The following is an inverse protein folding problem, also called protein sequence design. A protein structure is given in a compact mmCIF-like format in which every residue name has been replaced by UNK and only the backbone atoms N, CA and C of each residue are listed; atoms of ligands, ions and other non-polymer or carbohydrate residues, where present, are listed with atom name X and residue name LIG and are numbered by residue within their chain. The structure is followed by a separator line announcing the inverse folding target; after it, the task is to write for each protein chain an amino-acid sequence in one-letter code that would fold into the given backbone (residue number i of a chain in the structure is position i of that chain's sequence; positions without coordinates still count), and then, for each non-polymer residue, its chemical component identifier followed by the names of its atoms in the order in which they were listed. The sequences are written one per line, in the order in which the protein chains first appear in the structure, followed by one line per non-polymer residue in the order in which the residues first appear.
data_IF_900171820512
#
_entry.id   IF_900171820512
#
_cell.length_a   1.000
_cell.length_b   1.000
_cell.length_c   1.000
_cell.angle_alpha   90.00
_cell.angle_beta   90.00
_cell.angle_gamma   90.00
#
_symmetry.space_group_name_H-M   'P 1'
#
loop_
_entity.id
_entity.type
_entity.pdbx_description
1 polymer ?
#
# COMPACT_ATOMS: atom_id res chain seq x y z
N UNK A 1 3.47 -6.35 11.94
CA UNK A 1 1.96 -6.85 12.14
C UNK A 1 1.21 -5.70 12.05
N UNK A 2 1.12 -5.67 13.47
CA UNK A 2 -0.21 -4.25 13.74
C UNK A 2 -0.33 -3.62 13.04
N UNK A 3 0.95 -2.59 12.70
CA UNK A 3 1.00 -1.12 12.17
C UNK A 3 0.47 -1.77 10.27
N UNK A 4 0.82 -2.76 9.62
CA UNK A 4 0.35 -3.47 8.32
C UNK A 4 -1.06 -3.86 8.24
N UNK A 5 -1.29 -4.64 9.28
CA UNK A 5 -3.40 -4.33 9.38
C UNK A 5 -3.56 -3.04 9.60
N UNK A 6 -3.77 -2.04 10.59
CA UNK A 6 -3.96 -0.49 10.48
C UNK A 6 -3.97 -0.25 9.03
N UNK A 7 -3.20 -0.52 8.84
CA UNK A 7 -2.57 0.79 6.79
C UNK A 7 -3.53 -0.25 6.15
N UNK A 8 -3.78 -1.19 6.24
CA UNK A 8 -4.95 -2.60 5.43
C UNK A 8 -5.86 -1.96 5.33
N UNK A 9 -6.22 -1.87 7.04
CA UNK A 9 -8.25 -1.27 6.71
C UNK A 9 -8.63 0.54 6.85
N UNK A 10 -7.25 0.92 6.81
CA UNK A 10 -7.59 2.74 6.44
C UNK A 10 -7.75 2.79 4.73
N UNK A 11 -6.67 1.68 4.09
CA UNK A 11 -6.53 1.31 2.53
C UNK A 11 -8.04 1.05 1.95
N UNK A 12 -8.58 -0.29 2.48
CA UNK A 12 -9.62 -0.70 2.53
C UNK A 12 -11.13 0.02 2.35
N UNK A 13 -10.79 0.74 3.56
CA UNK A 13 -11.79 1.97 4.23
C UNK A 13 -12.22 3.26 3.16
N UNK A 14 -10.98 3.66 2.77
CA UNK A 14 -11.03 4.72 1.69
C UNK A 14 -11.44 4.10 0.61
N UNK A 15 -10.95 2.56 -0.24
CA UNK A 15 -11.93 2.18 -1.35
C UNK A 15 -13.13 1.90 -1.00
N UNK A 16 -13.70 1.71 -0.14
CA UNK A 16 -15.07 1.68 -0.08
C UNK A 16 -15.77 3.02 0.26
N UNK A 17 -14.83 3.69 0.83
CA UNK A 17 -15.28 5.13 1.09
C UNK A 17 -16.08 5.82 -0.75
N UNK A 18 -15.07 5.72 -1.38
CA UNK A 18 -14.98 6.11 -2.91
C UNK A 18 -16.05 5.35 -3.69
N UNK A 19 -16.22 4.40 -3.20
CA UNK A 19 -17.32 3.74 -4.30
C UNK A 19 -18.99 4.06 -4.10
N UNK A 20 -18.59 4.26 -2.34
CA UNK A 20 -19.91 4.35 -1.26
C UNK A 20 -20.44 6.25 -2.51
N UNK A 21 -19.24 7.16 -2.10
CA UNK A 21 -19.21 8.29 -2.59
C UNK A 21 -19.91 8.30 -3.94
N UNK A 22 -19.29 7.28 -4.81
CA UNK A 22 -19.25 7.28 -6.65
C UNK A 22 -20.94 6.96 -6.94
N UNK A 23 -22.01 6.05 -5.91
CA UNK A 23 -23.30 6.08 -6.31
C UNK A 23 -23.99 7.24 -4.98
N UNK A 24 -23.62 7.57 -4.53
CA UNK A 24 -24.30 8.57 -3.67
C UNK A 24 -24.04 10.02 -5.21
N UNK A 25 -23.44 10.19 -5.41
CA UNK A 25 -23.40 11.49 -6.78
C UNK A 25 -24.24 11.05 -7.96
N UNK A 26 -24.65 10.37 -8.06
CA UNK A 26 -25.73 10.21 -8.95
C UNK A 26 -26.97 10.49 -8.27
N UNK A 27 -26.82 10.67 -7.29
CA UNK A 27 -28.51 12.24 -6.32
C UNK A 27 -27.36 13.61 -6.63
N UNK A 28 -28.27 14.21 -7.44
CA UNK A 28 -28.52 15.46 -8.15
C UNK A 28 -28.62 16.62 -6.99
N UNK A 29 -29.22 16.13 -5.93
CA UNK A 29 -29.91 16.40 -4.70
C UNK A 29 -28.94 17.23 -3.74
N UNK A 30 -27.84 17.35 -4.01
CA UNK A 30 -27.05 17.13 -2.77
C UNK A 30 -25.21 17.87 -3.39
N UNK A 31 -24.75 18.97 -2.93
CA UNK A 31 -23.88 19.65 -3.76
C UNK A 31 -22.66 18.66 -3.15
N UNK A 32 -21.83 17.49 -3.88
CA UNK A 32 -20.89 16.82 -3.49
C UNK A 32 -19.51 17.50 -4.35
N UNK A 33 -19.96 18.60 -4.24
CA UNK A 33 -18.10 19.64 -4.25
C UNK A 33 -18.07 20.63 -3.60
N UNK A 34 -18.75 20.47 -2.25
CA UNK A 34 -18.77 21.13 -1.33
C UNK A 34 -17.01 21.80 -0.94
N UNK A 35 -16.91 22.77 0.10
CA UNK A 35 -16.26 23.47 0.27
C UNK A 35 -15.05 22.09 1.52
N UNK A 36 -15.77 21.77 1.97
CA UNK A 36 -16.00 21.01 3.63
C UNK A 36 -15.58 19.62 2.91
N UNK A 37 -16.63 18.87 2.02
CA UNK A 37 -15.91 17.87 1.21
C UNK A 37 -14.68 17.57 0.24
N UNK A 38 -14.77 18.65 -0.66
CA UNK A 38 -13.79 18.62 -0.94
C UNK A 38 -11.98 18.28 -0.69
N UNK A 39 -12.49 19.58 0.80
CA UNK A 39 -11.00 19.55 1.45
C UNK A 39 -10.77 18.05 2.30
N UNK A 40 -11.86 17.44 2.61
CA UNK A 40 -11.92 16.00 3.44
C UNK A 40 -11.38 14.93 2.35
N UNK A 41 -11.86 14.86 1.11
CA UNK A 41 -11.73 14.05 -0.09
C UNK A 41 -9.88 14.00 -0.19
N UNK A 42 -9.51 15.53 -0.30
CA UNK A 42 -8.10 15.44 -0.57
C UNK A 42 -7.35 15.54 0.65
N UNK A 43 -7.79 15.88 1.37
CA UNK A 43 -6.88 15.07 3.12
C UNK A 43 -6.55 13.18 2.95
N UNK A 44 -8.21 12.90 2.91
CA UNK A 44 -7.87 11.44 2.61
C UNK A 44 -7.07 10.83 1.51
N UNK A 45 -7.45 11.28 0.14
CA UNK A 45 -6.30 10.85 -0.88
C UNK A 45 -4.53 11.15 -0.54
N UNK A 46 -4.47 12.23 0.38
CA UNK A 46 -2.83 12.32 1.54
C UNK A 46 -2.62 10.96 2.10
N UNK A 47 -3.66 10.84 3.00
CA UNK A 47 -3.51 9.66 3.71
C UNK A 47 -3.35 8.26 3.13
N UNK A 48 -4.21 8.34 2.10
CA UNK A 48 -4.37 6.91 1.44
C UNK A 48 -2.69 7.10 0.63
N UNK A 49 -2.13 7.43 0.05
CA UNK A 49 -1.01 7.77 -0.43
C UNK A 49 0.21 6.91 0.10
N UNK A 50 0.07 8.23 1.53
CA UNK A 50 0.82 7.53 2.35
C UNK A 50 0.60 6.54 2.96
N UNK A 51 0.11 6.09 3.40
CA UNK A 51 -0.78 4.95 4.00
C UNK A 51 -0.65 3.26 2.92
N UNK A 52 -0.67 3.53 2.03
CA UNK A 52 -0.28 2.47 0.73
C UNK A 52 1.13 2.70 0.66
N UNK A 53 2.22 3.20 0.56
CA UNK A 53 3.66 3.53 0.47
C UNK A 53 4.18 2.69 2.26
N UNK A 54 3.48 3.00 2.88
CA UNK A 54 4.17 2.57 4.08
C UNK A 54 4.04 1.20 4.49
N UNK A 55 2.67 0.58 3.78
CA UNK A 55 2.40 -0.92 3.69
C UNK A 55 2.92 -1.74 3.06
N UNK A 56 3.58 -1.17 2.27
CA UNK A 56 4.74 -1.45 1.22
C UNK A 56 6.58 -2.03 1.69
N UNK A 57 6.63 -1.12 2.27
CA UNK A 57 7.40 -0.97 3.11
C UNK A 57 7.59 -1.74 4.66
N UNK A 58 6.12 -2.04 5.07
CA UNK A 58 6.60 -2.57 5.95
C UNK A 58 6.68 -4.26 5.93
N UNK A 59 5.95 -4.25 4.35
CA UNK A 59 6.32 -6.08 4.21
C UNK A 59 7.42 -6.16 3.58
N UNK A 60 8.06 -5.26 3.29
CA UNK A 60 8.92 -5.13 2.90
C UNK A 60 10.64 -5.43 3.95
N UNK A 61 10.03 -5.07 5.57
CA UNK A 61 10.58 -4.96 7.04
C UNK A 61 10.38 -6.24 7.32
N UNK A 62 9.31 -6.49 7.06
CA UNK A 62 8.84 -8.29 7.27
C UNK A 62 9.93 -9.15 6.93
N UNK A 63 9.89 -8.92 5.37
CA UNK A 63 10.49 -10.35 4.57
C UNK A 63 12.19 -10.41 5.16
N UNK A 64 12.83 -8.83 5.36
CA UNK A 64 13.89 -8.51 5.98
C UNK A 64 14.21 -9.53 7.33
N UNK A 65 13.10 -9.18 8.13
CA UNK A 65 13.67 -9.51 9.30
C UNK A 65 13.25 -11.09 9.61
N UNK A 66 12.66 -11.63 8.88
CA UNK A 66 12.61 -13.20 8.76
C UNK A 66 14.06 -13.71 8.01
N UNK A 67 14.38 -12.89 6.58
CA UNK A 67 15.75 -13.31 6.26
C UNK A 67 16.74 -13.12 7.76
N UNK A 68 17.08 -12.05 8.66
CA UNK A 68 17.99 -11.69 9.33
C UNK A 68 17.62 -12.92 10.64
N UNK A 69 17.27 -13.10 10.70
CA UNK A 69 16.64 -14.13 11.75
C UNK A 69 16.93 -15.46 11.39
N UNK A 70 16.89 -15.99 9.73
CA UNK A 70 17.53 -17.28 9.92
C UNK A 70 18.65 -17.22 9.31
N UNK A 71 19.31 -16.16 8.47
CA UNK A 71 20.80 -16.24 8.52
C UNK A 71 21.81 -15.74 9.87
N UNK A 72 21.42 -14.74 10.69
CA UNK A 72 22.26 -14.18 11.75
C UNK A 72 21.70 -14.51 13.11
N UNK A 73 20.93 -15.46 13.27
CA UNK A 73 20.51 -16.05 14.50
C UNK A 73 21.65 -16.47 15.61
N UNK A 74 22.72 -16.82 14.97
CA UNK A 74 24.23 -16.50 15.97
C UNK A 74 24.90 -15.62 15.98
N UNK A 75 24.76 -14.20 15.48
CA UNK A 75 25.39 -12.97 15.72
C UNK A 75 24.89 -12.27 16.83
N UNK A 76 25.92 -11.55 18.15
CA UNK A 76 25.13 -10.43 18.68
C UNK A 76 24.47 -9.29 18.11
N UNK A 77 24.89 -9.08 16.94
CA UNK A 77 23.99 -7.62 15.94
C UNK A 77 22.93 -7.88 16.18
N UNK A 78 22.26 -8.97 16.20
CA UNK A 78 20.81 -9.75 15.57
C UNK A 78 19.69 -8.97 17.14
N UNK A 79 20.67 -9.36 18.15
CA UNK A 79 19.81 -8.80 19.28
C UNK A 79 19.38 -6.93 19.24
N UNK A 80 19.98 -6.60 18.84
CA UNK A 80 19.86 -5.15 18.72
C UNK A 80 18.56 -4.98 17.34
N UNK A 81 18.64 -5.77 16.06
CA UNK A 81 17.51 -5.45 15.32
C UNK A 81 16.31 -6.23 15.53
N UNK A 82 16.18 -7.36 16.69
CA UNK A 82 15.12 -8.10 17.23
C UNK A 82 14.40 -7.07 18.20
N UNK A 83 15.10 -5.74 18.45
CA UNK A 83 14.10 -4.98 19.51
C UNK A 83 12.80 -4.33 18.99
N UNK A 84 11.96 -4.38 19.51
CA UNK A 84 10.73 -4.07 19.07
C UNK A 84 10.84 -2.26 19.03
N UNK A 85 11.65 -1.62 19.48
CA UNK A 85 11.77 -0.15 19.64
C UNK A 85 12.23 0.35 18.02
N UNK A 86 13.33 -0.73 18.06
CA UNK A 86 13.86 -0.42 16.33
C UNK A 86 13.22 -0.79 15.06
N UNK A 87 12.18 -1.68 15.47
CA UNK A 87 10.59 -1.86 14.26
C UNK A 87 10.06 -0.39 14.48
N UNK A 88 9.56 0.24 15.37
CA UNK A 88 8.61 1.29 15.32
C UNK A 88 9.86 2.36 14.89
N UNK A 89 11.15 2.68 15.40
CA UNK A 89 11.93 3.54 15.13
C UNK A 89 12.07 3.96 13.14
N UNK A 90 12.46 2.65 13.11
CA UNK A 90 11.88 2.25 11.46
C UNK A 90 10.52 2.88 10.85
N UNK A 91 9.72 2.28 11.54
CA UNK A 91 8.13 2.88 10.94
C UNK A 91 8.29 3.95 10.98
N UNK A 92 8.45 5.39 12.33
CA UNK A 92 8.45 6.26 11.94
C UNK A 92 9.24 6.98 11.20
N UNK A 93 10.49 7.11 10.90
CA UNK A 93 11.35 7.09 9.80
C UNK A 93 10.51 6.94 8.61
N UNK A 94 10.59 5.59 8.10
CA UNK A 94 9.60 5.45 6.81
C UNK A 94 8.23 6.57 6.86
N UNK A 95 7.62 6.32 7.69
CA UNK A 95 6.31 7.32 7.93
C UNK A 95 6.28 8.83 7.41
N UNK A 96 7.05 9.01 8.16
CA UNK A 96 8.01 10.85 7.84
C UNK A 96 8.45 10.86 6.55
N UNK A 97 9.10 9.74 5.64
CA UNK A 97 9.67 10.07 4.66
C UNK A 97 8.38 9.93 3.50
N UNK A 98 7.82 9.27 3.87
CA UNK A 98 6.74 9.42 3.02
C UNK A 98 5.20 10.57 3.14
N UNK A 99 5.36 10.71 4.30
CA UNK A 99 4.73 11.95 5.24
C UNK A 99 5.04 13.59 3.95
N UNK A 100 6.55 13.55 3.83
CA UNK A 100 7.03 14.64 2.84
C UNK A 100 7.32 14.25 1.33
N UNK A 101 7.22 13.28 1.22
CA UNK A 101 6.55 13.69 -0.31
C UNK A 101 5.29 13.67 -0.58
N UNK A 102 4.71 13.26 -0.26
CA UNK A 102 3.25 13.38 -0.34
C UNK A 102 2.97 14.47 0.11
N UNK A 103 3.50 14.97 0.95
CA UNK A 103 3.20 17.09 1.48
C UNK A 103 3.70 17.74 0.64
N UNK A 104 4.91 17.47 -0.05
CA UNK A 104 5.49 18.36 -1.45
C UNK A 104 4.45 18.37 -2.36
N UNK A 105 3.68 17.18 -2.38
CA UNK A 105 2.72 16.76 -3.62
C UNK A 105 1.35 17.83 -3.05
N UNK A 106 0.73 17.75 -2.16
CA UNK A 106 -0.43 18.25 -1.70
C UNK A 106 -0.18 19.35 -1.28
N UNK A 107 0.98 20.15 -0.90
CA UNK A 107 1.59 21.79 -1.05
C UNK A 107 1.08 22.57 -1.98
N UNK A 108 1.04 22.03 -3.10
CA UNK A 108 0.78 22.36 -4.09
C UNK A 108 -0.59 22.44 -4.85
N UNK A 109 -1.09 22.18 -3.60
CA UNK A 109 -2.99 21.67 -4.23
C UNK A 109 -3.70 23.05 -3.33
N UNK A 110 -4.99 23.89 -4.38
CA UNK A 110 -5.60 24.45 -3.74
C UNK A 110 -7.24 24.08 -4.35
N UNK A 111 -8.30 24.84 -3.52
CA UNK A 111 -9.67 24.74 -4.00
C UNK A 111 -9.76 25.75 -4.81
N UNK A 112 -10.33 25.83 -6.28
CA UNK A 112 -10.63 26.78 -6.79
C UNK A 112 -12.18 26.69 -6.93
N UNK A 113 -12.71 27.89 -6.70
CA UNK A 113 -14.37 28.32 -6.64
C UNK A 113 -14.57 28.09 -8.27
N UNK A 114 -15.50 27.70 -8.90
CA UNK A 114 -15.62 27.57 -10.63
C UNK A 114 -17.18 27.71 -10.56
N UNK A 115 -18.37 27.36 -9.84
CA UNK A 115 -19.68 27.82 -10.60
C UNK A 115 -20.54 27.81 -9.11
N UNK A 116 -21.44 28.42 -9.35
CA UNK A 116 -22.85 28.43 -8.13
C UNK A 116 -23.55 27.08 -8.95
N UNK A 117 -23.63 26.36 -8.00
CA UNK A 117 -24.76 25.19 -8.15
C UNK A 117 -25.95 25.33 -7.30
N UNK A 118 -27.23 24.47 -8.18
CA UNK A 118 -28.54 25.17 -7.11
C UNK A 118 -28.65 23.42 -8.06
N UNK A 119 -29.86 23.55 -6.74
CA UNK A 119 -30.92 22.27 -6.63
C UNK A 119 -32.08 21.63 -7.98
N UNK A 120 -31.70 20.66 -8.57
CA UNK A 120 -32.65 20.48 -9.21
C UNK A 120 -34.04 20.87 -8.78
N UNK A 121 -34.66 21.04 -9.84
CA UNK A 121 -36.50 21.27 -9.82
C UNK A 121 -37.37 20.28 -8.84
N UNK A 122 -36.54 18.80 -9.03
CA UNK A 122 -37.12 17.29 -8.53
C UNK A 122 -36.89 17.58 -6.80
N UNK A 123 -36.26 18.00 -6.17
CA UNK A 123 -34.99 17.94 -5.01
C UNK A 123 -36.27 19.40 -4.28
N UNK A 124 -36.85 18.27 -3.32
CA UNK A 124 -37.76 19.13 -2.06
C UNK A 124 -36.80 19.43 -1.18
N UNK A 125 -37.08 20.22 -0.47
CA UNK A 125 -36.39 20.93 1.01
C UNK A 125 -35.48 21.89 0.73
N UNK A 126 -35.30 22.45 -0.72
CA UNK A 126 -34.73 23.77 -0.31
C UNK A 126 -35.51 24.88 -0.51
N UNK A 127 -35.03 26.07 -0.11
CA UNK A 127 -35.93 27.22 0.27
C UNK A 127 -35.37 27.74 -0.92
N UNK A 128 -36.41 29.12 -1.23
CA UNK A 128 -36.24 29.52 -2.82
C UNK A 128 -35.15 30.17 -3.25
N UNK A 129 -34.52 30.34 -4.58
CA UNK A 129 -33.26 30.81 -5.17
C UNK A 129 -31.88 30.20 -4.00
N UNK A 130 -32.11 28.98 -3.64
CA UNK A 130 -31.08 28.71 -3.03
C UNK A 130 -29.70 28.12 -4.04
N UNK A 131 -28.65 28.86 -3.83
CA UNK A 131 -27.36 28.25 -4.75
C UNK A 131 -26.08 28.17 -3.43
N UNK A 132 -25.50 27.59 -3.85
CA UNK A 132 -24.06 27.05 -3.39
C UNK A 132 -22.90 26.81 -4.46
N UNK A 133 -21.69 27.15 -3.64
CA UNK A 133 -20.47 27.12 -4.41
C UNK A 133 -19.72 26.05 -4.66
N UNK A 134 -19.36 25.56 -6.58
CA UNK A 134 -19.05 24.43 -5.94
C UNK A 134 -17.31 24.76 -6.31
N UNK A 135 -16.50 23.52 -5.73
CA UNK A 135 -15.09 23.81 -5.09
C UNK A 135 -14.53 22.30 -6.07
N UNK A 136 -13.23 22.73 -6.91
CA UNK A 136 -12.41 21.70 -7.23
C UNK A 136 -11.09 22.36 -6.90
N UNK A 137 -10.23 20.71 -6.77
CA UNK A 137 -9.34 20.45 -6.35
C UNK A 137 -8.55 20.85 -7.35
N UNK A 138 -7.50 21.78 -7.51
CA UNK A 138 -6.54 22.53 -8.48
C UNK A 138 -5.24 22.31 -8.41
N UNK A 139 -4.08 21.84 -9.10
CA UNK A 139 -2.44 22.33 -8.75
C UNK A 139 -1.83 23.66 -9.55
N UNK A 140 -1.72 24.37 -8.39
CA UNK A 140 -0.55 25.56 -9.41
C UNK A 140 -0.02 25.58 -10.41
N UNK A 141 -0.19 26.27 -11.51
CA UNK A 141 0.29 26.37 -12.58
C UNK A 141 1.42 26.66 -12.95
N UNK A 142 2.72 27.28 -11.67
CA UNK A 142 3.73 27.37 -11.81
C UNK A 142 4.37 25.79 -11.31
N UNK A 143 3.92 25.31 -10.43
CA UNK A 143 4.70 23.43 -9.92
C UNK A 143 4.15 22.37 -11.50
N UNK A 144 3.09 22.78 -12.50
CA UNK A 144 2.97 21.99 -13.60
C UNK A 144 4.07 22.64 -14.62
N UNK A 145 4.40 23.74 -14.39
CA UNK A 145 5.07 24.11 -15.75
C UNK A 145 6.49 24.11 -15.29
N UNK A 146 7.06 24.10 -14.47
CA UNK A 146 8.53 23.92 -13.82
C UNK A 146 9.30 22.34 -14.02
N UNK A 147 10.12 22.58 -15.09
CA UNK A 147 10.65 21.54 -15.72
C UNK A 147 11.56 20.59 -14.79
N UNK A 148 12.05 21.32 -13.90
CA UNK A 148 12.76 20.57 -12.81
C UNK A 148 12.90 20.21 -11.76
N UNK A 149 11.41 20.87 -11.08
CA UNK A 149 10.77 20.58 -9.65
C UNK A 149 9.14 20.57 -9.74
N UNK A 150 8.94 20.29 -10.79
CA UNK A 150 7.79 20.15 -11.54
C UNK A 150 6.63 18.81 -11.19
N UNK A 151 5.98 18.64 -11.20
CA UNK A 151 4.94 17.66 -11.41
C UNK A 151 5.02 16.43 -12.19
N UNK A 152 5.99 16.82 -13.62
CA UNK A 152 6.58 15.47 -14.39
C UNK A 152 7.89 15.02 -13.24
N UNK A 153 8.70 15.29 -12.70
CA UNK A 153 9.73 14.96 -12.05
C UNK A 153 9.05 14.36 -10.60
N UNK A 154 8.17 14.93 -9.93
CA UNK A 154 7.74 14.77 -8.92
C UNK A 154 7.09 12.79 -9.24
N UNK A 155 6.14 12.88 -10.34
CA UNK A 155 5.68 11.38 -10.84
C UNK A 155 6.67 10.42 -10.89
N UNK A 156 7.82 10.72 -11.22
CA UNK A 156 8.68 10.19 -11.79
C UNK A 156 9.80 9.24 -10.46
N UNK A 157 9.66 10.44 -9.32
CA UNK A 157 10.53 9.80 -8.70
C UNK A 157 9.44 9.26 -7.40
N UNK A 158 8.49 9.33 -7.09
CA UNK A 158 7.01 9.21 -7.00
C UNK A 158 6.95 7.09 -7.38
N UNK A 159 7.22 7.28 -8.53
CA UNK A 159 7.19 6.24 -9.11
C UNK A 159 8.05 5.07 -9.22
N UNK A 160 9.68 5.68 -9.35
CA UNK A 160 10.78 4.83 -8.50
C UNK A 160 10.57 4.83 -7.01
N UNK A 161 10.53 5.46 -6.01
CA UNK A 161 9.77 4.92 -4.77
C UNK A 161 8.76 4.27 -4.73
N UNK A 162 7.91 3.66 -5.54
CA UNK A 162 6.92 3.04 -5.35
C UNK A 162 7.46 1.42 -6.34
N UNK A 163 8.17 1.29 -6.82
CA UNK A 163 8.91 0.29 -7.62
C UNK A 163 9.88 -0.36 -6.43
N UNK A 164 10.75 0.31 -6.31
CA UNK A 164 11.91 -0.25 -5.06
C UNK A 164 11.08 -1.61 -4.29
N UNK A 165 10.09 -1.46 -3.85
CA UNK A 165 9.45 -2.81 -2.41
C UNK A 165 9.54 -3.34 -3.26
N UNK A 166 8.67 -3.41 -4.96
CA UNK A 166 8.34 -4.01 -5.43
C UNK A 166 9.34 -4.90 -6.12
N UNK A 167 10.12 -4.69 -6.33
CA UNK A 167 11.65 -5.87 -6.63
C UNK A 167 11.83 -6.20 -5.61
N UNK A 168 12.17 -5.24 -4.16
CA UNK A 168 13.16 -5.90 -2.94
C UNK A 168 12.18 -7.06 -2.44
N UNK A 169 10.70 -7.57 -2.41
CA UNK A 169 10.20 -7.99 -2.12
C UNK A 169 10.56 -9.59 -2.66
N UNK A 170 10.35 -9.88 -4.16
CA UNK A 170 10.75 -10.90 -4.37
C UNK A 170 12.32 -11.36 -4.45
N UNK A 171 12.92 -10.60 -4.72
CA UNK A 171 14.97 -11.05 -4.00
C UNK A 171 14.71 -11.30 -2.90
N UNK A 172 14.05 -10.62 -1.64
CA UNK A 172 14.05 -11.38 -0.56
C UNK A 172 14.08 -12.37 -0.41
N UNK A 173 12.75 -12.80 -0.71
CA UNK A 173 11.82 -14.17 -0.75
C UNK A 173 12.49 -15.16 -1.39
N UNK A 174 12.88 -14.79 -2.64
CA UNK A 174 13.99 -15.90 -3.47
C UNK A 174 15.60 -16.61 -1.65
N UNK A 175 16.11 -14.80 -1.55
CA UNK A 175 17.29 -15.19 -0.80
C UNK A 175 16.55 -16.32 0.60
N UNK A 176 15.16 -15.76 1.27
CA UNK A 176 15.01 -15.95 1.76
C UNK A 176 14.32 -17.97 1.36
N UNK A 177 14.50 -17.92 0.54
CA UNK A 177 14.10 -19.60 -0.37
C UNK A 177 15.66 -20.48 -0.13
N UNK A 178 16.12 -19.42 -0.39
CA UNK A 178 17.84 -20.24 -0.60
C UNK A 178 18.60 -20.57 1.05
N UNK A 179 18.48 -19.78 1.41
CA UNK A 179 18.26 -20.18 2.90
C UNK A 179 18.08 -21.40 3.59
N UNK A 180 16.47 -21.49 3.71
CA UNK A 180 15.41 -22.59 4.54
C UNK A 180 16.51 -23.88 3.86
N UNK A 181 16.81 -23.60 2.23
CA UNK A 181 16.95 -24.59 1.58
C UNK A 181 18.67 -25.83 2.11
N UNK A 182 19.09 -24.30 2.01
CA UNK A 182 20.48 -24.61 2.48
C UNK A 182 20.49 -25.00 3.87
N UNK A 183 19.82 -24.46 5.03
CA UNK A 183 19.52 -25.13 6.32
C UNK A 183 18.54 -26.74 6.10
N UNK A 184 18.08 -27.04 5.38
CA UNK A 184 17.21 -28.37 5.44
C UNK A 184 17.91 -29.50 4.66
N UNK A 185 18.95 -28.76 3.94
CA UNK A 185 20.60 -29.96 3.43
C UNK A 185 21.36 -30.03 4.20
N UNK A 186 21.32 -29.15 5.05
CA UNK A 186 22.51 -29.63 6.66
C UNK A 186 21.49 -30.10 7.36
N UNK A 187 20.50 -30.05 7.84
CA UNK A 187 19.91 -30.86 8.67
C UNK A 187 19.83 -32.05 8.13
N UNK A 188 19.31 -32.51 6.97
CA UNK A 188 19.29 -34.13 6.37
C UNK A 188 20.84 -34.36 6.40
N UNK A 189 21.83 -33.96 6.00
CA UNK A 189 22.85 -34.86 6.26
C UNK A 189 23.31 -34.92 7.78
N UNK A 190 22.85 -34.11 8.43
CA UNK A 190 23.32 -34.33 9.78
C UNK A 190 22.32 -35.62 10.30
N UNK A 191 20.91 -35.37 10.23
CA UNK A 191 19.77 -36.65 10.23
C UNK A 191 20.54 -38.18 9.69
N UNK A 192 21.06 -38.23 8.68
CA UNK A 192 21.56 -39.15 8.00
C UNK A 192 22.67 -39.80 8.81
N UNK A 193 24.05 -38.50 9.16
CA UNK A 193 24.59 -38.73 10.38
C UNK A 193 24.52 -39.26 11.58
N UNK A 194 23.10 -38.74 12.12
CA UNK A 194 22.36 -38.77 13.07
C UNK A 194 21.62 -40.40 13.41
N UNK A 195 21.21 -40.83 12.07
CA UNK A 195 20.57 -42.08 12.18
C UNK A 195 22.01 -43.38 12.80
N UNK A 196 23.08 -42.96 12.17
CA UNK A 196 24.12 -44.07 12.60
C UNK A 196 24.45 -43.34 14.27
N UNK A 197 24.37 -42.11 14.55
CA UNK A 197 24.98 -41.82 15.87
C UNK A 197 23.43 -41.98 17.38
N UNK A 198 22.38 -41.82 16.36
CA UNK A 198 20.82 -42.06 17.30
C UNK A 198 20.82 -43.28 18.00
N UNK A 199 22.22 -44.24 17.32
CA UNK A 199 21.92 -46.35 17.82
C UNK A 199 22.61 -45.40 19.39
N UNK A 200 23.54 -44.51 19.35
CA UNK A 200 24.50 -44.12 20.68
C UNK A 200 24.60 -43.48 21.81
N UNK A 201 23.44 -42.31 20.84
CA UNK A 201 23.17 -41.67 22.40
C UNK A 201 21.37 -40.54 22.53
N UNK A 202 20.89 -41.80 23.64
CA UNK A 202 19.18 -41.04 24.17
C UNK A 202 19.63 -39.76 24.78
N UNK A 203 19.16 -38.64 23.96
CA UNK A 203 19.10 -37.36 24.43
C UNK A 203 18.46 -36.73 23.37
N UNK A 204 16.94 -37.01 23.32
CA UNK A 204 15.87 -36.66 22.16
C UNK A 204 14.95 -35.49 22.50
N UNK A 205 14.79 -35.50 24.14
CA UNK A 205 13.44 -34.64 24.33
C UNK A 205 12.93 -33.39 24.28
N UNK A 206 14.71 -32.09 23.48
CA UNK A 206 14.51 -31.13 23.63
C UNK A 206 13.79 -30.37 22.18
N UNK A 207 14.40 -31.27 21.43
CA UNK A 207 14.27 -30.79 19.51
C UNK A 207 12.62 -31.26 19.19
N UNK A 208 11.93 -31.81 20.20
CA UNK A 208 10.45 -32.14 19.43
C UNK A 208 9.56 -31.07 19.52
N UNK A 209 9.94 -30.03 20.51
CA UNK A 209 8.80 -28.73 20.73
C UNK A 209 8.97 -28.18 19.11
N UNK A 210 10.05 -28.02 18.40
CA UNK A 210 10.32 -27.37 17.79
C UNK A 210 9.75 -28.12 15.82
N UNK A 211 8.97 -28.88 16.11
CA UNK A 211 9.13 -29.89 14.90
C UNK A 211 7.79 -29.74 14.34
N UNK A 212 6.51 -29.24 15.15
CA UNK A 212 5.30 -28.73 14.97
C UNK A 212 4.82 -27.54 13.96
N UNK A 213 5.54 -26.64 13.98
CA UNK A 213 4.53 -25.35 13.09
C UNK A 213 5.50 -24.73 12.05
N UNK A 214 6.17 -25.59 11.24
CA UNK A 214 6.34 -25.09 10.17
C UNK A 214 5.75 -25.24 8.70
N UNK A 215 4.74 -26.24 8.45
CA UNK A 215 3.95 -26.64 7.64
C UNK A 215 2.24 -25.49 7.15
N UNK A 216 2.27 -24.92 8.22
CA UNK A 216 0.74 -23.82 8.01
C UNK A 216 1.08 -22.78 7.66
N UNK A 217 2.33 -22.29 7.89
CA UNK A 217 2.98 -20.62 7.85
C UNK A 217 3.20 -20.78 6.48
N UNK A 218 4.19 -21.52 5.91
CA UNK A 218 4.59 -21.57 4.63
C UNK A 218 3.39 -22.11 3.89
N UNK A 219 2.70 -23.02 4.00
CA UNK A 219 1.30 -23.01 2.98
C UNK A 219 0.60 -21.12 2.59
N UNK A 220 0.36 -20.86 3.66
CA UNK A 220 0.19 -19.38 4.25
C UNK A 220 1.02 -18.46 3.18
N UNK A 221 2.16 -18.43 3.95
CA UNK A 221 3.06 -17.12 3.37
C UNK A 221 2.97 -17.58 1.91
N UNK A 222 2.79 -18.72 1.13
CA UNK A 222 2.97 -19.10 -0.43
C UNK A 222 1.18 -18.38 -1.09
N UNK A 223 0.42 -18.94 -0.12
CA UNK A 223 -0.50 -18.59 -0.81
C UNK A 223 -0.53 -16.59 -0.60
N UNK A 224 -0.34 -16.30 0.09
CA UNK A 224 -0.12 -14.71 0.01
C UNK A 224 0.58 -14.24 -0.89
N UNK A 225 2.09 -15.21 -1.14
CA UNK A 225 2.32 -13.88 -2.32
C UNK A 225 1.62 -14.52 -3.47
N UNK A 226 1.13 -15.54 -3.71
CA UNK A 226 0.25 -16.01 -4.99
C UNK A 226 -1.08 -14.90 -5.41
N UNK A 227 -1.36 -14.57 -3.78
CA UNK A 227 -2.18 -13.93 -3.88
C UNK A 227 -1.92 -12.14 -4.34
N UNK A 228 -0.94 -11.65 -3.34
CA UNK A 228 -0.11 -10.61 -3.76
C UNK A 228 0.12 -10.25 -5.72
N UNK A 229 0.68 -12.01 -6.11
CA UNK A 229 0.91 -11.64 -7.38
C UNK A 229 -0.23 -11.51 -8.32
N UNK A 230 -1.63 -11.82 -7.73
CA UNK A 230 -2.66 -11.79 -8.95
C UNK A 230 -3.33 -10.15 -9.05
N UNK A 231 -3.21 -9.31 -7.96
CA UNK A 231 -3.14 -8.23 -8.28
C UNK A 231 -2.10 -7.39 -9.10
N UNK A 232 -1.96 -7.05 -10.06
CA UNK A 232 -1.28 -6.08 -10.52
C UNK A 232 -0.90 -5.16 -10.16
N UNK A 233 0.15 -4.25 -10.23
CA UNK A 233 0.41 -2.79 -9.46
C UNK A 233 -0.32 -1.95 -10.86
N UNK A 234 -1.78 -1.20 -10.16
CA UNK A 234 -2.45 -0.32 -10.80
C UNK A 234 -1.55 0.79 -11.76
N UNK A 235 -0.72 0.47 -12.79
CA UNK A 235 0.40 1.00 -13.49
C UNK A 235 0.73 0.31 -15.09
N UNK A 236 -0.15 -0.42 -15.80
CA UNK A 236 -0.04 -0.47 -16.86
C UNK A 236 -1.72 -0.05 -17.23
N UNK A 237 -2.04 0.41 -18.25
CA UNK A 237 -3.52 0.82 -19.37
C UNK A 237 -3.51 -0.55 -19.75
N UNK A 238 -4.72 -1.09 -19.53
CA UNK A 238 -5.84 -2.74 -19.81
C UNK A 238 -6.40 -1.94 -20.90
N UNK A 239 -6.30 -2.11 -21.97
CA UNK A 239 -6.62 -1.85 -23.53
C UNK A 239 -7.77 -3.18 -23.16
N UNK A 240 -8.76 -3.46 -23.23
CA UNK A 240 -9.29 -4.61 -23.25
C UNK A 240 -10.74 -4.57 -22.68
N UNK A 241 -11.33 -3.91 -21.48
CA UNK A 241 -12.56 -3.84 -21.10
C UNK A 241 -13.54 -2.42 -22.12
N UNK A 242 -13.80 -2.21 -23.33
CA UNK A 242 -14.48 -1.29 -23.96
C UNK A 242 -15.69 -2.15 -25.01
N UNK A 243 -16.30 -3.39 -25.01
CA UNK A 243 -17.71 -3.47 -25.05
C UNK A 243 -18.53 -3.93 -23.80
N UNK A 244 -19.93 -3.12 -24.78
CA UNK A 244 -21.30 -3.16 -23.53
C UNK A 244 -21.32 -2.72 -22.45
N UNK A 245 -21.43 -1.49 -22.17
CA UNK A 245 -23.31 -0.66 -21.64
C UNK A 245 -22.45 0.74 -22.47
N UNK A 246 -23.37 1.12 -23.56
CA UNK A 246 -23.00 1.98 -24.12
C UNK A 246 -23.55 3.74 -23.37
N UNK A 247 -22.98 4.77 -23.21
CA UNK A 247 -22.85 5.84 -22.48
C UNK A 247 -24.18 6.75 -22.71
N UNK A 248 -24.16 7.84 -22.41
CA UNK A 248 -24.59 8.75 -23.48
C UNK A 248 -23.34 10.48 -23.75
N UNK A 249 -23.51 10.35 -24.93
CA UNK A 249 -22.64 11.71 -25.55
C UNK A 249 -22.77 12.70 -24.30
N UNK A 250 -21.75 13.87 -24.89
CA UNK A 250 -21.90 15.18 -25.33
C UNK A 250 -20.34 15.27 -24.47
N UNK A 251 -19.00 15.97 -25.51
CA UNK A 251 -19.00 16.69 -26.25
C UNK A 251 -17.87 16.72 -27.66
N UNK A 252 -18.65 17.31 -28.91
CA UNK A 252 -17.77 17.20 -29.78
C UNK A 252 -17.06 19.36 -29.39
N UNK A 253 -16.06 19.35 -30.24
CA UNK A 253 -16.04 20.85 -30.53
C UNK A 253 -16.46 21.45 -31.72
N UNK A 254 -16.95 22.46 -31.48
CA UNK A 254 -17.19 23.42 -33.00
C UNK A 254 -16.31 24.37 -32.22
N UNK A 255 -15.92 25.27 -33.89
CA UNK A 255 -14.97 26.43 -33.54
C UNK A 255 -13.94 26.75 -32.61
#
# INVERSE_FOLDING_TARGET
MAGIAACDFFNMGSIVYDRVLEVLQENECWNSHNYNFQLFSTWKMSIFDVLRRENSYLGVLMALVRYSVIKYSMEAKFEYISKPIFGIFVFMVTFFCSSLVSGFYFYHFYLLETFEWSPPEQCRGYPANYTQMYYMPVITKEFFRRPWLGLQSFMFVDGLIKIFPTILLPILTLLLIAEIRAAKRIRMKLSSNVEKWFFLVRHYSIIKFYRSQPDHTTKLVTVMTVAVAKDPPLGTPLLGYQSQSDGPLWFSPQN
#
